data_IF_872893019396
#
_entry.id   IF_872893019396
#
_cell.length_a   1.000
_cell.length_b   1.000
_cell.length_c   1.000
_cell.angle_alpha   90.00
_cell.angle_beta   90.00
_cell.angle_gamma   90.00
#
_symmetry.space_group_name_H-M   'P 1'
#
loop_
_entity.id
_entity.type
_entity.pdbx_description
1 polymer ?
#
# COMPACT_ATOMS: atom_id res chain seq x y z
N UNK A 1 -24.92 -11.51 26.16
CA UNK A 1 -23.49 -11.34 25.85
C UNK A 1 -23.06 -9.92 24.53
N UNK A 2 -24.21 -9.96 24.08
CA UNK A 2 -24.32 -8.69 23.36
C UNK A 2 -23.46 -7.31 23.65
N UNK A 3 -24.03 -6.84 24.68
CA UNK A 3 -23.30 -5.59 24.78
C UNK A 3 -21.73 -5.00 25.37
N UNK A 4 -21.17 -6.33 26.22
CA UNK A 4 -19.74 -6.71 26.16
C UNK A 4 -18.95 -5.83 24.76
N UNK A 5 -19.31 -7.02 23.97
CA UNK A 5 -18.42 -6.89 22.58
C UNK A 5 -18.70 -5.85 21.84
N UNK A 6 -19.84 -4.68 21.90
CA UNK A 6 -20.14 -4.06 20.77
C UNK A 6 -18.99 -2.78 21.45
N UNK A 7 -19.10 -2.90 22.84
CA UNK A 7 -18.78 -1.73 23.46
C UNK A 7 -17.09 -1.39 23.20
N UNK A 8 -16.34 -2.84 23.29
CA UNK A 8 -14.80 -3.43 22.92
C UNK A 8 -14.89 -3.01 21.53
N UNK A 9 -15.43 -3.27 20.75
CA UNK A 9 -15.38 -2.99 18.84
C UNK A 9 -15.49 -1.05 18.87
N UNK A 10 -16.03 -0.79 19.67
CA UNK A 10 -16.14 0.59 19.58
C UNK A 10 -14.93 1.35 20.35
N UNK A 11 -14.77 0.90 21.26
CA UNK A 11 -13.32 1.39 21.72
C UNK A 11 -12.22 1.01 20.86
N UNK A 12 -12.27 -0.02 20.03
CA UNK A 12 -11.30 -0.49 19.57
C UNK A 12 -11.41 0.80 18.05
N UNK A 13 -12.34 0.64 17.49
CA UNK A 13 -12.85 1.71 16.15
C UNK A 13 -12.42 3.13 17.04
N UNK A 14 -12.53 3.59 18.15
CA UNK A 14 -11.60 4.51 18.61
C UNK A 14 -10.37 5.41 18.76
N UNK A 15 -9.91 3.58 19.15
CA UNK A 15 -8.01 3.66 19.08
C UNK A 15 -8.13 3.52 17.39
N UNK A 16 -8.58 3.21 16.56
CA UNK A 16 -7.89 3.31 15.28
C UNK A 16 -8.10 4.31 14.85
N UNK A 17 -9.05 5.23 14.90
CA UNK A 17 -9.21 6.94 14.88
C UNK A 17 -7.87 7.56 14.80
N UNK A 18 -7.91 7.10 16.37
CA UNK A 18 -7.11 8.40 17.07
C UNK A 18 -5.48 7.99 16.25
N UNK A 19 -5.01 6.71 16.17
CA UNK A 19 -3.71 6.49 15.40
C UNK A 19 -3.91 6.96 13.83
N UNK A 20 -4.90 6.37 13.20
CA UNK A 20 -5.13 7.48 12.15
C UNK A 20 -4.96 8.87 11.66
N UNK A 21 -5.75 9.69 12.97
CA UNK A 21 -5.40 11.22 12.85
C UNK A 21 -3.91 11.73 13.11
N UNK A 22 -2.89 11.00 14.06
CA UNK A 22 -1.83 11.07 14.42
C UNK A 22 -0.74 11.00 13.74
N UNK A 23 -1.05 9.81 12.43
CA UNK A 23 -0.06 9.72 11.18
C UNK A 23 -0.64 10.71 10.12
N UNK A 24 -2.18 10.94 10.02
CA UNK A 24 -2.38 12.16 9.12
C UNK A 24 -1.31 13.61 9.18
N UNK A 25 -1.79 14.14 10.79
CA UNK A 25 -1.15 14.95 11.26
C UNK A 25 0.62 14.79 10.79
N UNK A 26 1.25 13.19 11.19
CA UNK A 26 2.40 13.62 10.92
C UNK A 26 2.86 13.37 9.21
N UNK A 27 2.04 13.06 8.49
CA UNK A 27 2.26 13.04 6.95
C UNK A 27 2.05 14.71 6.38
N UNK A 28 1.03 15.17 6.72
CA UNK A 28 1.09 17.25 6.92
C UNK A 28 2.39 17.30 7.24
N UNK A 29 2.57 17.21 8.09
CA UNK A 29 4.12 17.95 9.08
C UNK A 29 5.23 17.37 8.55
N UNK A 30 5.59 16.87 7.63
CA UNK A 30 6.20 16.12 7.48
C UNK A 30 7.45 17.12 6.70
N UNK A 31 8.35 17.20 7.57
CA UNK A 31 9.99 17.43 6.85
C UNK A 31 11.02 16.66 6.89
N UNK A 32 11.62 16.55 5.44
CA UNK A 32 12.87 15.47 5.48
C UNK A 32 13.52 15.82 5.83
N UNK A 33 14.43 14.72 7.08
CA UNK A 33 15.50 14.86 6.91
C UNK A 33 17.04 15.08 6.19
N UNK A 34 18.10 15.53 7.00
CA UNK A 34 19.33 15.70 6.02
C UNK A 34 20.07 14.78 5.33
N UNK A 35 19.52 13.55 5.34
CA UNK A 35 19.72 12.43 4.66
C UNK A 35 18.44 11.78 3.43
N UNK A 36 18.33 11.45 2.88
CA UNK A 36 17.43 10.88 2.16
C UNK A 36 17.15 8.87 2.87
N UNK A 37 18.24 8.08 3.27
CA UNK A 37 18.09 7.42 3.85
C UNK A 37 17.42 7.19 5.35
N UNK A 38 17.27 8.30 5.79
CA UNK A 38 16.88 8.59 7.39
C UNK A 38 15.17 8.69 6.64
N UNK A 39 15.30 9.99 5.73
CA UNK A 39 13.32 10.06 5.17
C UNK A 39 12.91 8.33 5.15
N UNK A 40 14.00 7.56 4.16
CA UNK A 40 13.39 5.94 3.54
C UNK A 40 13.01 5.32 4.87
N UNK A 41 13.75 5.50 5.85
CA UNK A 41 13.67 4.80 7.53
C UNK A 41 12.26 5.04 7.86
N UNK A 42 12.32 6.49 7.98
CA UNK A 42 11.13 7.00 8.73
C UNK A 42 10.16 6.83 7.79
N UNK A 43 9.73 7.09 6.70
CA UNK A 43 8.64 6.93 6.30
C UNK A 43 8.20 5.90 5.54
N UNK A 44 9.08 4.56 5.66
CA UNK A 44 8.90 3.16 5.58
C UNK A 44 8.30 2.64 6.61
N UNK A 45 8.86 3.38 7.75
CA UNK A 45 8.35 3.03 9.43
C UNK A 45 6.80 3.06 9.36
N UNK A 46 6.46 4.24 8.66
CA UNK A 46 4.72 5.03 9.38
C UNK A 46 4.09 4.26 7.55
N UNK A 47 4.73 4.30 6.67
CA UNK A 47 3.89 3.04 6.02
C UNK A 47 3.16 2.43 6.38
N UNK A 48 4.48 1.09 7.04
CA UNK A 48 4.18 -0.21 7.70
C UNK A 48 3.01 -0.03 8.88
N UNK A 49 2.82 1.20 9.75
CA UNK A 49 1.88 1.56 10.59
C UNK A 49 0.53 1.86 10.08
N UNK A 50 0.89 2.16 8.56
CA UNK A 50 -0.22 2.35 7.48
C UNK A 50 -1.20 0.75 7.24
N UNK A 51 0.05 0.34 7.10
CA UNK A 51 -0.96 -1.22 6.68
C UNK A 51 -1.42 -2.12 8.05
N UNK A 52 -0.51 -2.02 9.23
CA UNK A 52 -1.44 -2.39 10.09
C UNK A 52 -2.37 -2.55 10.49
N UNK A 53 -2.88 -0.55 10.45
CA UNK A 53 -3.79 -0.14 10.47
C UNK A 53 -5.34 -0.43 10.10
N UNK A 54 -4.49 -0.88 8.54
CA UNK A 54 -5.44 -1.49 7.46
C UNK A 54 -6.13 -3.13 7.55
N UNK A 55 -5.07 -3.60 8.03
CA UNK A 55 -5.33 -5.30 8.42
C UNK A 55 -6.27 -4.97 10.01
N UNK A 56 -5.63 -4.16 10.94
CA UNK A 56 -6.83 -3.69 12.02
C UNK A 56 -8.03 -2.86 11.52
N UNK A 57 -8.34 -2.75 10.32
CA UNK A 57 -9.67 -1.90 10.40
C UNK A 57 -10.40 -3.30 9.30
N UNK A 58 -9.90 -4.04 8.58
CA UNK A 58 -10.98 -5.01 7.89
C UNK A 58 -11.23 -6.25 9.33
N UNK A 59 -10.32 -6.61 10.14
CA UNK A 59 -10.64 -7.23 11.53
C UNK A 59 -11.73 -6.76 11.83
N UNK A 60 -11.65 -5.66 11.94
CA UNK A 60 -13.10 -4.76 13.18
C UNK A 60 -14.06 -4.66 12.38
N UNK A 61 -14.03 -4.33 11.16
CA UNK A 61 -15.61 -4.22 9.99
C UNK A 61 -15.90 -5.98 10.17
N UNK A 62 -14.96 -6.78 9.79
CA UNK A 62 -15.52 -8.58 10.10
C UNK A 62 -16.36 -8.73 11.47
N UNK A 63 -15.84 -8.17 12.69
CA UNK A 63 -15.83 -8.41 13.70
C UNK A 63 -17.40 -7.38 14.25
N UNK A 64 -17.46 -6.28 13.57
CA UNK A 64 -18.95 -6.09 13.54
C UNK A 64 -20.28 -6.75 12.36
N UNK A 65 -20.01 -7.26 11.17
CA UNK A 65 -20.62 -8.29 10.49
C UNK A 65 -20.66 -9.12 11.24
N UNK A 66 -20.03 -9.76 12.24
CA UNK A 66 -20.76 -11.69 12.90
C UNK A 66 -21.42 -11.05 14.15
N UNK A 67 -21.92 -9.58 14.33
CA UNK A 67 -23.15 -9.47 15.16
C UNK A 67 -24.17 -9.61 15.03
N UNK A 68 -25.03 -9.95 15.72
CA UNK A 68 -26.42 -10.35 15.63
C UNK A 68 -27.48 -8.89 15.09
N UNK A 69 -27.96 -9.38 13.93
CA UNK A 69 -29.16 -8.83 13.20
C UNK A 69 -29.86 -7.79 13.80
N UNK A 70 -30.27 -8.35 15.11
CA UNK A 70 -30.70 -7.50 16.05
C UNK A 70 -29.80 -5.60 16.57
N UNK A 71 -29.16 -5.71 15.86
CA UNK A 71 -28.26 -4.88 16.25
C UNK A 71 -28.13 -3.45 14.65
N UNK A 72 -28.75 -2.13 15.08
CA UNK A 72 -28.77 -1.40 14.16
C UNK A 72 -27.04 -1.23 14.14
N UNK A 73 -26.82 -1.50 13.24
CA UNK A 73 -25.41 -1.25 12.92
C UNK A 73 -24.93 -0.29 11.65
N UNK A 74 -26.15 0.47 10.98
CA UNK A 74 -26.01 0.92 9.67
C UNK A 74 -24.94 2.42 10.05
N UNK A 75 -25.14 2.79 11.07
CA UNK A 75 -24.74 4.50 11.29
C UNK A 75 -23.42 3.91 11.50
N UNK A 76 -22.95 2.84 12.52
CA UNK A 76 -21.32 2.44 12.49
C UNK A 76 -20.29 1.93 11.67
N UNK A 77 -21.47 1.22 10.87
CA UNK A 77 -20.65 0.46 9.25
C UNK A 77 -20.31 1.89 8.49
N UNK A 78 -21.03 3.16 8.05
CA UNK A 78 -20.68 4.19 7.40
C UNK A 78 -19.79 4.88 8.11
N UNK A 79 -19.41 5.17 9.05
CA UNK A 79 -17.91 5.49 9.89
C UNK A 79 -16.91 4.39 10.01
N UNK A 80 -16.76 3.01 9.69
CA UNK A 80 -15.82 2.37 9.41
C UNK A 80 -15.52 2.54 7.75
N UNK A 81 -16.49 2.48 6.99
CA UNK A 81 -15.83 3.07 5.58
C UNK A 81 -15.18 4.03 5.07
N UNK A 82 -15.93 5.15 6.23
CA UNK A 82 -14.96 6.40 5.96
C UNK A 82 -13.76 6.13 6.11
N UNK A 83 -13.37 5.63 7.52
CA UNK A 83 -12.38 5.33 7.90
C UNK A 83 -11.18 5.02 7.39
N UNK A 84 -11.68 3.83 6.61
CA UNK A 84 -11.01 2.64 5.74
C UNK A 84 -10.57 3.55 4.57
N UNK A 85 -11.57 4.75 3.89
CA UNK A 85 -10.78 5.59 3.20
C UNK A 85 -9.68 6.22 2.99
N UNK A 86 -9.94 6.96 4.76
CA UNK A 86 -8.97 7.98 5.23
C UNK A 86 -7.71 7.30 5.50
N UNK A 87 -7.35 6.00 5.86
CA UNK A 87 -6.45 5.03 5.78
C UNK A 87 -6.01 4.61 3.87
N UNK A 88 -6.61 4.12 3.33
CA UNK A 88 -6.35 4.78 2.16
C UNK A 88 -5.49 5.43 1.31
N UNK A 89 -6.49 6.56 1.82
CA UNK A 89 -5.67 7.86 1.49
C UNK A 89 -4.11 7.92 2.25
N UNK A 90 -4.66 8.13 3.24
CA UNK A 90 -2.98 7.76 4.04
C UNK A 90 -2.19 7.31 3.38
N UNK A 91 -2.07 5.81 3.13
CA UNK A 91 -1.15 5.01 2.25
C UNK A 91 -0.70 5.64 1.31
N UNK A 92 -1.46 6.69 0.27
CA UNK A 92 -0.82 6.85 -0.57
C UNK A 92 -0.26 7.81 -0.68
N UNK A 93 -0.83 9.28 0.79
CA UNK A 93 -0.10 10.22 0.78
C UNK A 93 1.62 9.80 1.14
N UNK A 94 2.06 8.42 1.97
CA UNK A 94 3.23 8.32 2.45
C UNK A 94 3.93 7.85 1.23
N UNK A 95 2.98 6.88 0.08
CA UNK A 95 3.68 6.42 -0.85
C UNK A 95 4.56 7.73 -1.92
N UNK A 96 3.35 8.71 -2.31
CA UNK A 96 3.42 9.69 -2.50
C UNK A 96 5.17 10.70 -1.68
N UNK A 97 5.03 10.79 -0.56
CA UNK A 97 6.26 11.12 0.30
C UNK A 97 7.63 10.16 -0.12
N UNK A 98 7.28 8.82 0.13
CA UNK A 98 8.80 8.00 -0.32
C UNK A 98 9.28 8.74 -1.66
N UNK A 99 8.09 8.29 -2.77
CA UNK A 99 8.49 8.77 -4.06
C UNK A 99 9.47 10.27 -4.69
N UNK A 100 8.65 10.97 -3.59
CA UNK A 100 9.22 12.24 -3.63
C UNK A 100 10.81 12.70 -3.00
N UNK A 101 10.57 12.52 -1.58
CA UNK A 101 12.07 12.11 -1.01
C UNK A 101 12.79 10.91 -0.89
N UNK A 102 12.66 9.54 -1.14
CA UNK A 102 13.47 8.50 -1.30
C UNK A 102 13.80 8.48 -2.71
N UNK A 103 13.38 8.82 -4.04
CA UNK A 103 13.84 8.81 -5.73
C UNK A 103 14.34 10.34 -5.51
N UNK A 104 15.53 10.58 -5.83
CA UNK A 104 16.55 9.87 -7.23
C UNK A 104 18.07 10.85 -6.95
N UNK A 105 18.94 10.16 -7.81
CA UNK A 105 18.83 8.95 -8.53
C UNK A 105 19.94 8.10 -7.89
N UNK A 106 20.43 6.59 -8.59
CA UNK A 106 21.15 6.15 -8.92
C UNK A 106 21.19 6.14 -10.48
N UNK A 107 21.92 7.17 -10.96
CA UNK A 107 22.33 7.18 -12.27
C UNK A 107 23.78 7.43 -12.69
N UNK A 108 24.27 7.65 -11.01
CA UNK A 108 25.43 8.93 -11.60
C UNK A 108 26.74 7.93 -11.51
N UNK A 109 26.80 6.50 -10.52
CA UNK A 109 28.19 6.31 -9.93
C UNK A 109 28.60 4.77 -10.43
N UNK A 110 27.96 4.00 -11.35
CA UNK A 110 28.62 3.15 -11.51
C UNK A 110 29.85 3.22 -12.95
N UNK A 111 31.52 3.19 -12.82
CA UNK A 111 32.03 2.95 -13.52
C UNK A 111 31.54 1.80 -14.26
N UNK A 112 31.38 2.04 -15.49
CA UNK A 112 31.43 1.31 -16.70
C UNK A 112 32.89 0.50 -16.89
N UNK A 113 33.08 -0.19 -16.22
CA UNK A 113 33.95 -1.12 -16.26
C UNK A 113 33.40 -2.09 -17.75
N UNK A 114 33.40 -2.23 -18.81
CA UNK A 114 33.39 -3.42 -19.93
C UNK A 114 34.27 -4.40 -19.39
N UNK A 115 33.40 -5.09 -18.19
CA UNK A 115 34.11 -6.83 -18.20
C UNK A 115 33.03 -7.54 -18.83
N UNK A 116 33.17 -7.94 -20.10
CA UNK A 116 32.40 -8.86 -20.43
C UNK A 116 32.42 -10.16 -19.83
N UNK A 117 31.11 -10.39 -19.49
CA UNK A 117 30.74 -11.81 -18.69
C UNK A 117 30.50 -12.66 -19.89
N UNK A 118 30.78 -13.62 -20.59
CA UNK A 118 30.90 -14.53 -21.76
C UNK A 118 29.47 -15.21 -20.98
N UNK A 119 28.24 -15.02 -20.66
CA UNK A 119 27.36 -15.73 -20.24
C UNK A 119 26.73 -16.44 -21.06
N UNK A 120 27.10 -17.39 -21.20
CA UNK A 120 26.35 -18.71 -22.13
C UNK A 120 24.29 -18.81 -21.78
N UNK A 121 24.01 -18.11 -22.15
CA UNK A 121 22.76 -18.06 -21.65
C UNK A 121 22.06 -19.41 -22.15
N UNK A 122 21.70 -20.37 -21.05
CA UNK A 122 20.47 -21.56 -22.23
C UNK A 122 19.75 -21.08 -22.61
N UNK A 123 19.22 -20.92 -23.82
CA UNK A 123 18.04 -21.13 -25.02
C UNK A 123 17.32 -22.01 -24.30
N UNK A 124 15.73 -21.30 -23.60
CA UNK A 124 14.63 -21.68 -23.81
C UNK A 124 14.05 -21.48 -24.47
N UNK A 125 12.85 -22.55 -25.00
CA UNK A 125 12.25 -22.06 -26.05
C UNK A 125 10.77 -20.98 -25.81
N UNK A 126 10.79 -19.83 -26.48
CA UNK A 126 9.83 -19.13 -26.47
C UNK A 126 8.47 -19.67 -26.71
N UNK A 127 7.59 -19.66 -25.60
CA UNK A 127 5.66 -20.44 -25.92
C UNK A 127 5.44 -18.95 -26.87
N UNK A 128 5.32 -19.12 -27.96
CA UNK A 128 4.22 -18.64 -28.95
C UNK A 128 2.64 -18.67 -28.69
N UNK A 129 2.27 -17.64 -28.03
CA UNK A 129 0.32 -17.61 -27.92
C UNK A 129 0.50 -16.71 -29.65
N UNK A 130 -0.12 -17.96 -30.50
CA UNK A 130 -0.97 -17.19 -31.46
C UNK A 130 -2.39 -16.72 -31.37
N UNK A 131 -2.46 -15.39 -30.88
CA UNK A 131 -3.76 -15.27 -30.93
C UNK A 131 -4.26 -14.67 -32.23
N UNK A 132 -5.74 -15.53 -32.80
CA UNK A 132 -6.48 -14.92 -33.60
C UNK A 132 -6.97 -14.13 -33.81
N UNK A 133 -6.57 -13.05 -34.11
CA UNK A 133 -7.94 -11.65 -34.02
C UNK A 133 -8.26 -11.37 -35.57
N UNK A 134 -8.88 -11.75 -36.04
CA UNK A 134 -9.27 -11.15 -37.88
C UNK A 134 -9.68 -9.54 -37.52
N UNK A 135 -8.85 -8.76 -38.49
CA UNK A 135 -9.27 -7.63 -38.74
C UNK A 135 -8.50 -6.18 -37.49
N UNK A 136 -7.28 -5.83 -38.84
CA UNK A 136 -6.61 -4.31 -38.14
C UNK A 136 -6.04 -3.70 -37.31
N UNK A 137 -5.08 -3.85 -36.78
CA UNK A 137 -4.25 -2.56 -36.53
C UNK A 137 -3.15 -3.81 -35.57
N UNK A 138 -1.97 -4.50 -36.53
CA UNK A 138 -0.88 -4.61 -35.61
C UNK A 138 0.15 -4.03 -34.53
N UNK A 139 -0.08 -3.77 -33.73
CA UNK A 139 1.10 -3.72 -32.29
C UNK A 139 1.47 -5.07 -31.61
N UNK A 140 2.70 -5.15 -32.21
CA UNK A 140 3.46 -6.38 -31.40
C UNK A 140 4.26 -5.93 -30.23
N UNK A 141 3.51 -6.14 -28.94
CA UNK A 141 3.66 -5.89 -27.73
C UNK A 141 4.66 -7.10 -27.38
N UNK A 142 5.91 -6.69 -27.81
CA UNK A 142 6.78 -8.14 -26.86
C UNK A 142 7.03 -7.42 -25.15
N UNK A 143 6.55 -7.92 -24.32
CA UNK A 143 6.39 -8.20 -22.95
C UNK A 143 7.81 -8.95 -22.57
N UNK A 144 8.82 -8.85 -22.69
CA UNK A 144 9.77 -9.12 -21.88
C UNK A 144 9.88 -8.48 -20.17
N UNK A 145 9.07 -9.67 -19.60
CA UNK A 145 9.31 -9.09 -17.68
C UNK A 145 10.99 -9.71 -17.81
N UNK A 146 11.65 -8.71 -17.21
CA UNK A 146 12.86 -8.60 -16.60
C UNK A 146 12.27 -8.29 -15.03
#
# INVERSE_FOLDING_TARGET
MGKNMLQKLNRLRGTIRDRVTRLNKAAESYEPPATPEESEIILNQKLQNVLELKAQMKRLLADYLDLPDSTNLEEYLEVIYNMEEEIEDLHLKFKILITKYCKAPNADNMPMTVHKPKLKIPVYPCLNFRVNVKSTNHLKLNLCLS
#
